data_IF_976018159641
#
_entry.id   IF_976018159641
#
_cell.length_a   1.000
_cell.length_b   1.000
_cell.length_c   1.000
_cell.angle_alpha   90.00
_cell.angle_beta   90.00
_cell.angle_gamma   90.00
#
_symmetry.space_group_name_H-M   'P 1'
#
loop_
_entity.id
_entity.type
_entity.pdbx_description
1 polymer ?
#
# COMPACT_ATOMS: atom_id res chain seq x y z
N UNK A 1 -2.76 23.93 -9.02
CA UNK A 1 -1.58 22.79 -9.62
C UNK A 1 -0.24 22.48 -8.83
N UNK A 2 0.01 21.50 -8.22
CA UNK A 2 1.13 20.70 -7.68
C UNK A 2 2.20 20.73 -8.02
N UNK A 3 3.52 20.60 -7.49
CA UNK A 3 4.64 20.17 -7.73
C UNK A 3 5.21 19.04 -7.54
N UNK A 4 5.70 17.85 -8.42
CA UNK A 4 6.02 16.43 -7.74
C UNK A 4 7.46 16.50 -6.84
N UNK A 5 7.52 16.22 -6.02
CA UNK A 5 8.48 16.04 -5.16
C UNK A 5 9.49 15.48 -5.63
N UNK A 6 9.68 14.45 -6.99
CA UNK A 6 10.01 13.87 -7.65
C UNK A 6 11.04 14.55 -8.62
N UNK A 7 10.26 14.51 -9.39
CA UNK A 7 10.15 15.05 -11.03
C UNK A 7 10.44 16.62 -11.03
N UNK A 8 9.69 17.37 -10.20
CA UNK A 8 9.60 19.02 -10.10
C UNK A 8 8.71 19.40 -11.26
N UNK A 9 8.14 18.77 -12.02
CA UNK A 9 6.72 18.97 -12.85
C UNK A 9 5.58 19.39 -11.87
N UNK A 10 4.71 20.33 -12.46
CA UNK A 10 3.88 20.71 -12.37
C UNK A 10 3.17 19.67 -12.35
N UNK A 11 2.05 19.42 -11.87
CA UNK A 11 0.91 18.07 -12.21
C UNK A 11 -0.83 18.57 -11.52
N UNK A 12 -1.45 18.15 -12.22
CA UNK A 12 -2.78 18.71 -11.87
C UNK A 12 -3.42 16.81 -10.98
N UNK A 13 -3.98 16.83 -9.63
CA UNK A 13 -4.33 15.67 -8.93
C UNK A 13 -4.97 14.76 -9.92
N UNK A 14 -5.95 15.55 -10.29
CA UNK A 14 -7.33 15.01 -11.13
C UNK A 14 -6.78 13.89 -12.40
N UNK A 15 -5.75 14.35 -12.84
CA UNK A 15 -4.85 13.60 -13.91
C UNK A 15 -3.83 13.01 -14.03
N UNK A 16 -3.23 13.05 -12.25
CA UNK A 16 -2.23 12.17 -12.10
C UNK A 16 -2.97 10.95 -10.93
N UNK A 17 -4.62 10.84 -10.87
CA UNK A 17 -5.26 10.18 -10.09
C UNK A 17 -5.72 9.31 -11.09
N UNK A 18 -5.85 9.61 -12.49
CA UNK A 18 -6.37 8.76 -14.26
C UNK A 18 -5.13 8.33 -14.61
N UNK A 19 -4.07 8.70 -14.18
CA UNK A 19 -2.59 8.32 -14.95
C UNK A 19 -2.34 7.06 -13.66
N UNK A 20 -2.49 7.22 -12.87
CA UNK A 20 -2.20 6.39 -11.61
C UNK A 20 -2.94 4.70 -11.90
N UNK A 21 -2.42 3.65 -12.65
CA UNK A 21 -3.52 2.67 -12.29
C UNK A 21 -3.42 1.44 -11.22
N UNK A 22 -3.04 1.90 -10.50
CA UNK A 22 -2.68 0.75 -9.85
C UNK A 22 -4.33 1.08 -8.45
N UNK A 23 -4.72 -0.23 -7.92
CA UNK A 23 -5.39 -0.14 -7.41
C UNK A 23 -5.44 0.25 -5.97
N UNK A 24 -4.48 -0.25 -5.38
CA UNK A 24 -3.77 -0.42 -4.01
C UNK A 24 -2.24 0.06 -3.86
N UNK A 25 -1.76 0.81 -2.83
CA UNK A 25 -2.14 1.72 -2.54
C UNK A 25 -3.05 3.00 -3.39
N UNK A 26 -4.17 3.77 -2.99
CA UNK A 26 -4.76 4.18 -3.49
C UNK A 26 -4.09 5.37 -3.95
N UNK A 27 -4.11 6.05 -5.10
CA UNK A 27 -3.22 7.94 -5.27
C UNK A 27 -3.12 8.55 -4.00
N UNK A 28 -4.65 8.89 -3.61
CA UNK A 28 -5.16 9.97 -2.70
C UNK A 28 -4.61 9.70 -1.30
N UNK A 29 -3.70 8.48 -1.35
CA UNK A 29 -2.83 7.91 0.35
C UNK A 29 -1.60 8.29 0.09
N UNK A 30 -0.85 9.48 -1.16
CA UNK A 30 0.23 9.84 -0.94
C UNK A 30 0.30 10.38 0.13
N UNK A 31 1.41 10.32 0.96
CA UNK A 31 2.18 11.26 1.74
C UNK A 31 3.04 12.67 1.24
N UNK A 32 3.24 12.35 -0.18
CA UNK A 32 4.30 13.56 -0.69
C UNK A 32 3.14 13.51 -1.99
N UNK A 33 3.18 15.02 -2.26
CA UNK A 33 2.80 15.30 -3.43
C UNK A 33 4.11 14.67 -4.42
N UNK A 34 3.38 13.81 -5.72
CA UNK A 34 3.65 12.91 -6.79
C UNK A 34 2.74 13.36 -8.25
N UNK A 35 3.67 13.08 -9.31
CA UNK A 35 2.49 12.98 -10.63
C UNK A 35 2.43 11.98 -10.51
N UNK A 36 1.00 11.73 -11.60
CA UNK A 36 0.86 9.97 -11.50
C UNK A 36 1.97 8.98 -12.28
N UNK A 37 2.69 9.50 -13.30
CA UNK A 37 4.12 8.81 -13.54
C UNK A 37 4.84 8.45 -12.43
N UNK A 38 5.51 9.61 -11.20
CA UNK A 38 6.53 8.90 -10.11
C UNK A 38 5.53 8.25 -9.08
N UNK A 39 3.85 8.78 -8.66
CA UNK A 39 3.53 7.56 -8.24
C UNK A 39 3.14 6.05 -8.49
N UNK A 40 2.95 5.83 -10.21
CA UNK A 40 3.23 4.33 -10.44
C UNK A 40 4.92 3.70 -10.66
N UNK A 41 5.80 4.77 -10.69
CA UNK A 41 7.22 4.34 -10.45
C UNK A 41 7.16 3.59 -8.65
N UNK A 42 6.71 4.41 -7.58
CA UNK A 42 6.94 4.51 -6.30
C UNK A 42 6.24 2.81 -6.41
N UNK A 43 5.10 2.87 -6.57
CA UNK A 43 4.19 1.17 -6.50
C UNK A 43 5.15 0.18 -7.03
N UNK A 44 5.95 0.63 -8.67
CA UNK A 44 6.56 -0.86 -9.37
C UNK A 44 7.57 -1.12 -8.29
N UNK A 45 8.10 0.24 -7.58
CA UNK A 45 10.00 -0.25 -6.74
C UNK A 45 9.66 -0.32 -5.71
N UNK A 46 8.37 -0.41 -5.00
CA UNK A 46 7.94 -0.41 -4.03
C UNK A 46 8.89 0.16 -2.90
N UNK A 47 8.33 1.71 -3.03
CA UNK A 47 9.34 2.77 -2.41
C UNK A 47 8.87 2.55 -1.27
N UNK A 48 9.24 2.44 0.35
CA UNK A 48 8.97 3.23 1.36
C UNK A 48 8.64 4.81 1.68
N UNK A 49 7.97 4.77 2.29
CA UNK A 49 7.74 6.17 2.72
C UNK A 49 6.68 7.23 2.16
N UNK A 50 6.24 6.59 1.22
CA UNK A 50 5.51 7.45 -0.03
C UNK A 50 4.02 7.37 0.17
N UNK A 51 3.71 6.26 0.16
CA UNK A 51 2.09 5.98 0.75
C UNK A 51 1.88 5.25 2.05
N UNK A 52 0.51 6.18 2.63
CA UNK A 52 -0.15 5.70 3.85
C UNK A 52 -1.45 5.07 3.56
N UNK A 53 -1.49 3.99 4.86
CA UNK A 53 -3.38 3.39 4.96
C UNK A 53 -3.13 3.37 6.31
N UNK A 54 -4.65 3.25 6.92
CA UNK A 54 -4.97 3.14 8.23
C UNK A 54 -5.80 1.58 7.97
N UNK A 55 -5.03 1.32 9.33
CA UNK A 55 -5.69 -0.20 9.78
C UNK A 55 -6.89 -0.19 10.14
N UNK A 56 -7.94 -0.72 9.43
CA UNK A 56 -9.32 -0.34 9.83
C UNK A 56 -9.76 -1.62 10.87
N UNK A 57 -8.85 -2.02 11.33
CA UNK A 57 -8.46 -2.68 12.79
C UNK A 57 -8.26 -2.12 14.16
N UNK A 58 -6.67 -1.70 13.90
CA UNK A 58 -6.67 -1.19 15.38
C UNK A 58 -6.45 0.60 14.96
N UNK A 59 -6.73 0.85 14.01
CA UNK A 59 -6.44 2.14 13.97
C UNK A 59 -5.28 2.81 13.52
N UNK A 60 -4.16 2.05 13.47
CA UNK A 60 -3.07 2.78 13.38
C UNK A 60 -2.74 3.19 11.98
N UNK A 61 -2.02 4.10 11.50
CA UNK A 61 -1.14 4.62 10.29
C UNK A 61 -0.38 3.51 9.76
N UNK A 62 -0.26 3.49 8.74
CA UNK A 62 1.23 2.09 8.44
C UNK A 62 1.24 2.67 6.90
N UNK A 63 2.98 2.86 6.30
CA UNK A 63 2.87 2.14 5.26
C UNK A 63 2.80 0.97 4.48
N UNK A 64 2.23 0.65 3.26
CA UNK A 64 1.87 -0.51 3.00
C UNK A 64 3.06 -1.63 2.88
N UNK A 65 3.65 -0.09 2.05
CA UNK A 65 5.36 -1.35 1.64
C UNK A 65 6.31 -1.87 2.42
N UNK A 66 6.24 -0.76 3.68
CA UNK A 66 7.38 -1.22 5.06
C UNK A 66 6.60 -2.61 5.85
N UNK A 67 5.48 -2.81 5.75
CA UNK A 67 4.63 -3.18 6.49
C UNK A 67 4.65 -4.87 5.23
N UNK A 68 4.53 -4.81 3.69
CA UNK A 68 4.34 -6.00 2.83
C UNK A 68 5.71 -6.86 3.24
N UNK A 69 6.33 -5.93 3.55
CA UNK A 69 8.06 -6.83 3.93
C UNK A 69 8.30 -7.33 5.45
N UNK A 70 7.58 -6.93 6.07
CA UNK A 70 7.50 -7.70 7.45
C UNK A 70 6.36 -8.39 7.55
N UNK A 71 5.35 -8.53 6.64
CA UNK A 71 3.96 -9.62 6.86
C UNK A 71 5.29 -11.11 5.97
N UNK A 72 5.73 -10.57 5.00
CA UNK A 72 6.21 -11.53 3.69
C UNK A 72 7.52 -12.43 4.49
N UNK A 73 8.09 -11.60 6.07
CA UNK A 73 9.42 -12.51 6.43
C UNK A 73 8.60 -12.87 7.51
N UNK A 74 7.06 -12.92 7.68
CA UNK A 74 6.56 -13.83 8.82
C UNK A 74 5.95 -14.65 8.02
N UNK A 75 5.78 -15.07 7.01
CA UNK A 75 5.13 -16.11 5.96
C UNK A 75 5.79 -16.67 4.82
N UNK A 76 7.11 -16.38 4.38
CA UNK A 76 7.63 -16.25 3.30
C UNK A 76 7.89 -17.52 2.74
N UNK A 77 7.18 -18.58 3.02
CA UNK A 77 7.15 -19.78 2.46
C UNK A 77 5.51 -20.61 2.44
N UNK A 78 4.79 -20.51 3.78
CA UNK A 78 4.03 -21.14 4.08
C UNK A 78 2.79 -20.49 3.86
N UNK A 79 2.47 -19.38 3.35
CA UNK A 79 1.10 -18.95 3.23
C UNK A 79 0.49 -18.56 1.70
N UNK A 80 1.42 -18.28 1.00
CA UNK A 80 0.61 -18.05 -0.56
C UNK A 80 -0.19 -17.14 -0.51
N UNK A 81 -0.34 -15.88 0.55
CA UNK A 81 -1.30 -14.92 0.31
C UNK A 81 -0.55 -13.72 0.77
N UNK A 82 -0.42 -12.83 -0.56
CA UNK A 82 0.46 -11.42 -0.05
C UNK A 82 -0.39 -10.67 0.93
N UNK A 83 0.57 -9.83 1.27
CA UNK A 83 -0.04 -8.74 2.44
C UNK A 83 -1.17 -8.52 1.61
N UNK A 84 -1.45 -7.73 0.55
CA UNK A 84 -2.81 -7.02 0.10
C UNK A 84 -3.45 -8.04 0.25
N UNK A 85 -3.60 -9.20 -0.36
CA UNK A 85 -4.53 -9.87 -0.30
C UNK A 85 -4.80 -10.57 0.95
N UNK A 86 -4.28 -10.44 1.72
CA UNK A 86 -4.93 -10.83 3.38
C UNK A 86 -6.29 -9.30 3.36
N UNK A 87 -5.76 -8.39 2.80
CA UNK A 87 -6.84 -7.69 3.07
C UNK A 87 -8.36 -7.93 2.17
N UNK A 88 -8.03 -8.19 0.98
CA UNK A 88 -9.48 -8.90 0.62
C UNK A 88 -10.21 -10.31 1.10
N UNK A 89 -9.04 -11.33 1.82
CA UNK A 89 -9.84 -12.28 2.78
C UNK A 89 -10.39 -11.70 4.26
N UNK A 90 -10.07 -10.85 4.69
CA UNK A 90 -10.61 -10.11 5.65
C UNK A 90 -11.58 -9.18 5.67
N UNK A 91 -11.63 -8.61 4.32
CA UNK A 91 -12.95 -7.83 3.90
C UNK A 91 -12.46 -6.27 4.46
N UNK A 92 -10.97 -6.13 4.92
CA UNK A 92 -10.40 -4.49 5.55
C UNK A 92 -8.66 -4.62 5.38
N UNK A 93 -8.97 -3.46 5.26
CA UNK A 93 -7.10 -2.98 5.39
C UNK A 93 -7.06 -3.25 6.81
N UNK A 94 -5.33 -3.61 6.76
CA UNK A 94 -5.25 -4.42 7.84
C UNK A 94 -3.32 -3.49 7.72
N UNK A 95 -2.64 -3.16 8.92
CA UNK A 95 -1.41 -3.41 9.04
C UNK A 95 -0.83 -4.86 9.34
N UNK A 96 0.40 -4.53 9.08
CA UNK A 96 1.22 -6.27 9.13
C UNK A 96 0.93 -7.13 9.48
N UNK A 97 0.87 -6.59 11.92
CA UNK A 97 0.36 -7.26 12.44
C UNK A 97 -0.99 -7.75 12.67
N UNK A 98 -1.40 -6.94 12.31
CA UNK A 98 -3.74 -7.25 12.09
C UNK A 98 -3.31 -8.79 11.29
N UNK A 99 -2.87 -7.87 9.84
CA UNK A 99 -3.22 -9.42 8.93
C UNK A 99 -2.26 -10.59 9.36
N UNK A 100 -0.99 -10.56 9.88
CA UNK A 100 -0.39 -11.65 10.21
C UNK A 100 -1.43 -12.54 11.25
N UNK A 101 -1.73 -11.54 12.42
CA UNK A 101 -2.96 -12.68 13.15
C UNK A 101 -4.08 -12.45 12.12
N UNK A 102 -4.91 -12.48 11.53
CA UNK A 102 -5.90 -12.76 10.85
C UNK A 102 -5.68 -13.83 9.87
N UNK A 103 -4.08 -13.78 9.53
CA UNK A 103 -3.73 -15.01 8.84
C UNK A 103 -3.56 -16.43 9.38
N UNK A 104 -3.40 -15.90 10.73
CA UNK A 104 -2.91 -17.36 11.33
C UNK A 104 -4.06 -17.96 11.89
N UNK A 105 -5.36 -17.08 11.91
CA UNK A 105 -6.31 -17.81 12.44
C UNK A 105 -7.37 -18.25 11.39
N UNK A 106 -6.93 -18.41 9.87
CA UNK A 106 -7.54 -18.71 8.51
C UNK A 106 -7.68 -20.03 8.52
N UNK A 107 -8.89 -20.94 8.55
CA UNK A 107 -8.84 -22.49 8.44
C UNK A 107 -7.81 -22.97 7.03
N UNK A 108 -6.65 -23.67 7.38
CA UNK A 108 -6.39 -23.98 6.28
C UNK A 108 -6.75 -25.45 5.95
N UNK A 109 -7.07 -25.31 4.14
CA UNK A 109 -7.62 -26.21 3.58
C UNK A 109 -6.49 -27.34 3.14
#
# INVERSE_FOLDING_TARGET
MKTCTWCGKEYDEDEADLIFDDCRPSYWNLRIPLCGQCANEAVDNAVDGVFVECCEKCGTEFDPFLDSSKYDSAFSECNGVSFMDSWDFAGQVLCADCAIEAMEHLPRA
#
